data_IF_655551371795
#
_entry.id   IF_655551371795
#
_cell.length_a   1.000
_cell.length_b   1.000
_cell.length_c   1.000
_cell.angle_alpha   90.00
_cell.angle_beta   90.00
_cell.angle_gamma   90.00
#
_symmetry.space_group_name_H-M   'P 1'
#
loop_
_entity.id
_entity.type
_entity.pdbx_description
1 polymer ?
#
# COMPACT_ATOMS: atom_id res chain seq x y z
N UNK A 1 -24.78 -5.84 -3.12
CA UNK A 1 -23.87 -6.48 -2.08
C UNK A 1 -24.13 -5.40 -0.40
N UNK A 2 -24.74 -6.40 0.51
CA UNK A 2 -24.94 -5.81 1.33
C UNK A 2 -24.09 -5.29 2.43
N UNK A 3 -24.15 -3.51 2.64
CA UNK A 3 -22.66 -3.20 3.08
C UNK A 3 -22.60 -3.57 4.83
N UNK A 4 -21.49 -4.26 5.14
CA UNK A 4 -21.48 -4.19 6.40
C UNK A 4 -21.70 -3.21 7.48
N UNK A 5 -22.55 -3.64 8.34
CA UNK A 5 -22.56 -2.09 9.79
C UNK A 5 -21.91 -2.72 10.64
N UNK A 6 -21.10 -1.60 10.95
CA UNK A 6 -20.14 -1.35 11.68
C UNK A 6 -20.74 -0.73 13.07
N UNK A 7 -20.28 -1.48 14.55
CA UNK A 7 -20.98 -0.79 15.31
C UNK A 7 -19.73 -0.56 16.20
N UNK A 8 -19.75 0.62 17.46
CA UNK A 8 -18.86 0.89 18.16
C UNK A 8 -17.73 0.28 18.43
N UNK A 9 -18.43 -0.89 18.89
CA UNK A 9 -17.52 -1.98 19.48
C UNK A 9 -16.07 -2.83 18.01
N UNK A 10 -17.24 -2.84 17.27
CA UNK A 10 -16.25 -2.99 15.76
C UNK A 10 -15.03 -2.10 15.27
N UNK A 11 -15.82 -0.66 15.49
CA UNK A 11 -14.68 0.26 15.64
C UNK A 11 -13.16 0.52 16.36
N UNK A 12 -13.86 0.29 18.06
CA UNK A 12 -12.76 0.40 19.04
C UNK A 12 -11.79 -0.91 19.07
N UNK A 13 -12.27 -2.00 18.31
CA UNK A 13 -11.21 -3.24 17.95
C UNK A 13 -10.73 -3.14 17.09
N UNK A 14 -11.24 -2.49 15.96
CA UNK A 14 -10.22 -2.05 14.92
C UNK A 14 -9.17 -1.09 15.18
N UNK A 15 -9.31 -0.06 15.84
CA UNK A 15 -8.73 1.27 16.27
C UNK A 15 -7.71 0.50 16.84
N UNK A 16 -7.96 -0.72 18.05
CA UNK A 16 -6.78 -1.45 18.65
C UNK A 16 -5.72 -2.34 17.81
N UNK A 17 -6.26 -2.79 17.43
CA UNK A 17 -5.55 -3.78 15.96
C UNK A 17 -4.85 -2.64 15.40
N UNK A 18 -5.06 -1.33 14.90
CA UNK A 18 -4.51 -0.06 13.97
C UNK A 18 -3.41 -0.16 14.56
N UNK A 19 -3.53 0.10 15.98
CA UNK A 19 -2.62 0.49 16.68
C UNK A 19 -1.38 -0.03 16.84
N UNK A 20 -1.92 -1.61 16.98
CA UNK A 20 -0.80 -2.92 17.73
C UNK A 20 -1.96 -4.24 16.86
N UNK A 21 -0.69 -4.43 15.37
CA UNK A 21 -1.36 -5.66 14.75
C UNK A 21 -1.27 -6.87 15.73
N UNK A 22 -0.01 -6.69 16.85
CA UNK A 22 0.01 -8.16 17.47
C UNK A 22 -0.72 -7.98 19.26
N UNK A 23 -1.58 -7.11 19.32
CA UNK A 23 -2.34 -7.03 20.71
C UNK A 23 -3.43 -8.42 20.75
N UNK A 24 -2.94 -8.91 21.50
CA UNK A 24 -3.31 -10.46 22.15
C UNK A 24 -5.48 -10.49 22.09
N UNK A 25 -5.99 -10.98 21.65
CA UNK A 25 -7.45 -10.69 22.07
C UNK A 25 -8.08 -10.57 23.25
N UNK A 26 -7.13 -11.40 24.15
CA UNK A 26 -7.30 -11.43 25.80
C UNK A 26 -7.51 -9.73 25.96
N UNK A 27 -6.28 -9.12 25.24
CA UNK A 27 -6.28 -7.94 26.30
C UNK A 27 -7.46 -7.38 25.61
N UNK A 28 -7.34 -6.58 24.46
CA UNK A 28 -8.23 -6.70 23.55
C UNK A 28 -10.03 -6.47 24.47
N UNK A 29 -10.26 -7.76 24.71
CA UNK A 29 -11.46 -8.19 25.41
C UNK A 29 -11.12 -7.53 27.04
N UNK A 30 -10.19 -7.63 27.58
CA UNK A 30 -10.38 -7.03 28.98
C UNK A 30 -9.93 -5.55 28.73
N UNK A 31 -9.95 -4.76 28.04
CA UNK A 31 -10.21 -3.26 27.32
C UNK A 31 -11.44 -2.74 27.44
N UNK A 32 -12.35 -3.57 26.37
CA UNK A 32 -13.85 -3.12 26.24
C UNK A 32 -14.78 -4.31 27.26
N UNK A 33 -14.02 -4.90 28.11
CA UNK A 33 -15.48 -5.58 28.85
C UNK A 33 -15.92 -6.78 28.50
N UNK A 34 -15.75 -7.25 27.51
CA UNK A 34 -16.31 -8.39 26.61
C UNK A 34 -15.53 -9.91 26.84
N UNK A 35 -16.15 -10.54 26.07
CA UNK A 35 -15.04 -11.87 25.88
C UNK A 35 -14.47 -12.18 25.01
N UNK A 36 -12.89 -12.62 25.11
CA UNK A 36 -12.27 -12.61 24.19
C UNK A 36 -12.68 -13.58 22.62
N UNK A 37 -13.88 -14.58 22.90
CA UNK A 37 -14.22 -15.04 22.05
C UNK A 37 -15.73 -14.30 21.29
N UNK A 38 -15.82 -13.16 21.44
CA UNK A 38 -16.52 -12.00 21.31
C UNK A 38 -15.39 -11.34 20.34
N UNK A 39 -14.61 -11.02 20.59
CA UNK A 39 -13.74 -10.20 19.51
C UNK A 39 -13.32 -11.05 18.31
N UNK A 40 -12.96 -12.12 19.00
CA UNK A 40 -12.45 -13.17 17.55
C UNK A 40 -13.36 -13.59 16.58
N UNK A 41 -15.12 -13.44 16.87
CA UNK A 41 -15.88 -13.38 15.96
C UNK A 41 -16.04 -12.64 15.38
N UNK A 42 -16.01 -11.06 15.75
CA UNK A 42 -16.12 -10.16 15.14
C UNK A 42 -15.26 -9.53 14.41
N UNK A 43 -13.29 -9.90 14.70
CA UNK A 43 -12.58 -10.04 13.87
C UNK A 43 -12.61 -10.58 12.77
N UNK A 44 -13.24 -12.21 12.58
CA UNK A 44 -13.34 -12.88 11.56
C UNK A 44 -14.51 -12.97 10.72
N UNK A 45 -15.21 -12.08 11.10
CA UNK A 45 -16.42 -11.23 10.32
C UNK A 45 -16.27 -10.69 9.58
N UNK A 46 -15.20 -9.05 10.05
CA UNK A 46 -14.66 -8.14 9.23
C UNK A 46 -13.21 -8.59 8.10
N UNK A 47 -12.74 -10.11 8.58
CA UNK A 47 -11.81 -10.44 7.35
C UNK A 47 -12.66 -10.76 6.43
N UNK A 48 -13.61 -11.77 6.89
CA UNK A 48 -14.38 -12.58 5.84
C UNK A 48 -15.00 -11.40 5.05
N UNK A 49 -15.77 -10.52 5.45
CA UNK A 49 -16.12 -9.43 4.71
C UNK A 49 -15.10 -8.73 3.60
N UNK A 50 -13.98 -8.80 3.79
CA UNK A 50 -12.37 -8.19 3.27
C UNK A 50 -12.80 -6.34 3.57
N UNK A 51 -12.66 -6.11 5.13
CA UNK A 51 -12.61 -5.19 5.65
C UNK A 51 -11.52 -5.06 6.33
N UNK A 52 -10.88 -6.18 6.90
CA UNK A 52 -9.09 -6.73 7.17
C UNK A 52 -8.93 -7.35 6.27
N UNK A 53 -7.67 -6.99 5.38
CA UNK A 53 -7.13 -7.67 4.12
C UNK A 53 -5.89 -8.55 4.84
N UNK A 54 -5.76 -8.09 6.30
CA UNK A 54 -4.38 -8.78 6.22
C UNK A 54 -3.58 -7.95 7.44
N UNK A 55 -2.38 -8.18 7.77
CA UNK A 55 -1.41 -7.44 8.39
C UNK A 55 -0.28 -7.39 7.55
N UNK A 56 0.84 -6.30 8.18
CA UNK A 56 2.23 -5.95 7.23
C UNK A 56 3.35 -5.62 8.46
N UNK A 57 4.66 -5.48 8.90
CA UNK A 57 5.60 -5.53 9.55
C UNK A 57 5.92 -3.39 8.75
N UNK A 58 5.66 -2.62 9.95
CA UNK A 58 6.46 -1.28 9.04
C UNK A 58 7.89 -1.33 9.60
N UNK A 59 8.58 -1.70 8.36
CA UNK A 59 9.59 -1.82 8.23
C UNK A 59 10.40 -0.05 8.18
N UNK A 60 11.72 -0.34 8.67
CA UNK A 60 12.81 0.48 8.33
C UNK A 60 13.73 0.43 7.27
N UNK A 61 13.55 0.97 5.87
CA UNK A 61 13.79 0.40 4.69
C UNK A 61 15.01 0.88 4.44
N UNK A 62 16.07 1.99 5.31
CA UNK A 62 17.19 2.48 4.98
C UNK A 62 18.20 1.35 5.49
N UNK A 63 17.37 0.92 6.93
CA UNK A 63 18.53 0.16 7.12
C UNK A 63 18.64 -1.22 7.06
N UNK A 64 17.50 -1.64 5.56
CA UNK A 64 17.58 -2.31 4.58
C UNK A 64 18.50 -1.90 3.65
N UNK A 65 18.92 -0.56 3.74
CA UNK A 65 19.49 -0.30 2.29
C UNK A 65 18.96 0.26 1.34
N UNK A 66 17.52 0.90 1.24
CA UNK A 66 16.71 1.11 0.02
C UNK A 66 15.87 2.66 0.62
N UNK A 67 17.57 3.74 0.35
CA UNK A 67 17.52 4.57 0.48
C UNK A 67 17.18 5.59 -0.49
N UNK A 68 16.60 5.34 -1.42
CA UNK A 68 16.30 5.62 -2.93
C UNK A 68 15.02 5.97 -3.03
N UNK A 69 14.33 6.71 -2.84
CA UNK A 69 12.82 6.80 -3.57
C UNK A 69 12.75 7.73 -4.16
N UNK A 70 11.67 7.59 -5.26
CA UNK A 70 11.31 8.10 -6.64
C UNK A 70 9.92 7.66 -6.90
N UNK A 71 9.33 9.56 -7.58
CA UNK A 71 8.03 9.30 -7.79
C UNK A 71 8.15 9.14 -9.22
N UNK A 72 7.35 8.10 -10.09
CA UNK A 72 7.37 8.28 -11.50
C UNK A 72 5.92 8.03 -11.87
N UNK A 73 5.87 9.24 -12.85
CA UNK A 73 4.68 9.64 -13.98
C UNK A 73 4.69 8.98 -15.36
N UNK A 74 3.73 7.79 -15.85
CA UNK A 74 3.76 7.36 -16.92
C UNK A 74 3.00 8.01 -17.83
N UNK A 75 3.21 8.82 -19.09
CA UNK A 75 2.31 8.58 -19.76
C UNK A 75 2.06 7.48 -21.25
N UNK A 76 1.11 7.44 -20.93
CA UNK A 76 0.47 6.13 -22.03
C UNK A 76 -0.43 7.37 -23.11
N UNK A 77 -0.50 6.61 -24.46
CA UNK A 77 -1.05 7.27 -25.82
C UNK A 77 -2.35 6.36 -25.82
N UNK A 78 -1.92 5.25 -25.39
CA UNK A 78 -3.16 4.16 -26.18
C UNK A 78 -3.76 3.69 -24.86
N UNK A 79 -4.71 4.23 -24.05
CA UNK A 79 -5.74 4.01 -22.62
C UNK A 79 -6.47 2.68 -22.68
N UNK A 80 -6.06 1.75 -24.11
CA UNK A 80 -6.37 0.39 -23.50
C UNK A 80 -5.32 -0.21 -23.37
N UNK A 81 -4.77 -0.20 -23.31
CA UNK A 81 -3.10 -1.05 -22.46
C UNK A 81 -3.07 -0.66 -20.97
N UNK A 82 -4.15 0.44 -20.50
CA UNK A 82 -4.03 0.52 -19.27
C UNK A 82 -3.54 -0.74 -18.67
N UNK A 83 -4.75 -1.63 -18.69
CA UNK A 83 -4.36 -2.66 -17.71
C UNK A 83 -3.28 -4.04 -18.04
N UNK A 84 -2.92 -3.28 -19.06
CA UNK A 84 -1.70 -4.85 -19.39
C UNK A 84 -0.10 -4.15 -18.90
N UNK A 85 -0.19 -2.62 -19.02
CA UNK A 85 0.53 -1.88 -18.15
C UNK A 85 1.12 -1.91 -16.67
N UNK A 86 -0.65 -2.19 -16.21
CA UNK A 86 -0.13 -2.55 -14.98
C UNK A 86 -0.04 -2.95 -14.31
N UNK A 87 -0.46 -4.51 -14.89
CA UNK A 87 0.35 -5.82 -14.83
C UNK A 87 1.32 -5.59 -15.00
N UNK A 88 2.35 -5.24 -16.23
CA UNK A 88 4.23 -5.20 -16.64
C UNK A 88 4.23 -4.71 -14.67
N UNK A 89 3.99 -3.44 -14.21
CA UNK A 89 4.20 -2.56 -13.38
C UNK A 89 4.31 -3.62 -12.45
N UNK A 90 3.28 -4.25 -11.77
CA UNK A 90 3.30 -5.48 -10.83
C UNK A 90 4.08 -6.43 -10.37
N UNK A 91 5.37 -6.62 -11.71
CA UNK A 91 6.63 -7.86 -12.30
C UNK A 91 7.16 -7.36 -11.40
N UNK A 92 7.30 -5.57 -11.29
CA UNK A 92 8.41 -4.72 -10.92
C UNK A 92 8.68 -4.73 -9.40
N UNK A 93 9.21 -5.64 -8.50
CA UNK A 93 9.59 -5.60 -7.04
C UNK A 93 9.48 -4.33 -6.39
N UNK A 94 10.07 -3.36 -7.48
CA UNK A 94 10.88 -2.11 -6.72
C UNK A 94 9.71 -1.14 -6.41
N UNK A 95 8.68 -0.93 -7.72
CA UNK A 95 7.64 -0.49 -7.54
C UNK A 95 6.43 -0.81 -6.55
N UNK A 96 6.25 0.02 -5.40
CA UNK A 96 5.97 -0.44 -4.19
C UNK A 96 4.76 0.14 -4.29
N UNK A 97 4.15 0.97 -5.23
CA UNK A 97 2.75 1.74 -5.09
C UNK A 97 2.16 2.15 -6.93
N UNK A 98 1.19 1.86 -7.12
CA UNK A 98 0.89 2.40 -8.40
C UNK A 98 -0.28 3.11 -8.69
N UNK A 99 -0.93 4.05 -8.97
CA UNK A 99 -2.54 4.43 -9.23
C UNK A 99 -2.62 4.96 -10.48
N UNK A 100 -3.73 4.57 -11.35
CA UNK A 100 -4.47 5.42 -12.34
C UNK A 100 -4.66 6.67 -11.83
N UNK A 101 -4.08 7.26 -12.70
CA UNK A 101 -4.68 9.15 -12.17
C UNK A 101 -5.55 9.82 -13.47
N UNK A 102 -6.43 10.77 -13.10
CA UNK A 102 -6.91 11.56 -13.83
C UNK A 102 -6.24 12.39 -14.55
N UNK A 103 -4.76 12.83 -13.57
CA UNK A 103 -4.15 14.17 -14.20
C UNK A 103 -3.24 14.47 -15.36
N UNK A 104 -2.20 14.89 -15.07
CA UNK A 104 -0.79 14.69 -15.71
C UNK A 104 -0.45 13.56 -16.70
N UNK A 105 -0.78 12.79 -15.64
CA UNK A 105 0.54 11.20 -15.65
C UNK A 105 -0.81 10.40 -15.97
N UNK A 106 -0.89 9.10 -17.16
CA UNK A 106 -1.87 8.36 -16.92
C UNK A 106 -1.64 6.91 -15.49
N UNK A 107 -0.35 6.69 -15.60
CA UNK A 107 -0.11 5.78 -13.92
C UNK A 107 0.53 7.04 -13.15
N UNK A 108 0.61 6.92 -11.86
CA UNK A 108 1.90 7.71 -11.23
C UNK A 108 2.30 6.42 -10.25
N UNK A 109 3.44 6.34 -10.01
CA UNK A 109 4.61 5.01 -9.23
C UNK A 109 5.10 5.59 -8.43
N UNK A 110 4.94 4.67 -6.93
CA UNK A 110 6.27 4.60 -6.24
C UNK A 110 7.34 4.03 -6.56
N UNK A 111 8.16 4.22 -6.32
CA UNK A 111 9.99 3.46 -6.28
C UNK A 111 10.44 3.19 -5.19
N UNK A 112 11.22 2.49 -5.17
CA UNK A 112 12.16 2.24 -3.75
C UNK A 112 13.62 1.38 -4.38
N UNK A 113 14.59 2.18 -4.34
CA UNK A 113 16.01 1.28 -4.50
C UNK A 113 17.05 1.60 -3.54
N UNK A 114 17.83 0.70 -3.68
CA UNK A 114 19.21 0.77 -2.98
C UNK A 114 20.01 2.24 -3.72
N UNK A 115 19.80 3.01 -4.15
CA UNK A 115 20.71 4.13 -4.85
C UNK A 115 20.24 4.45 -6.27
N UNK A 116 21.28 5.86 -7.04
CA UNK A 116 20.71 6.04 -8.23
C UNK A 116 21.02 4.98 -9.54
N UNK A 117 21.88 4.12 -9.28
CA UNK A 117 21.98 3.03 -10.74
C UNK A 117 20.75 2.12 -10.64
N UNK A 118 20.45 1.61 -9.46
CA UNK A 118 19.30 0.62 -9.25
C UNK A 118 18.18 1.72 -9.30
N UNK A 119 17.85 2.52 -9.25
CA UNK A 119 16.49 3.51 -9.70
C UNK A 119 16.53 3.85 -10.72
N UNK A 120 17.49 4.01 -11.75
CA UNK A 120 17.91 4.00 -13.16
C UNK A 120 17.22 3.40 -13.73
N UNK A 121 17.79 1.79 -13.59
CA UNK A 121 17.26 0.47 -13.89
C UNK A 121 15.75 0.31 -14.00
N UNK A 122 15.39 0.72 -12.71
CA UNK A 122 13.84 0.47 -12.49
C UNK A 122 13.16 1.39 -13.88
N UNK A 123 13.67 2.69 -13.45
CA UNK A 123 13.15 3.68 -14.77
C UNK A 123 12.89 3.32 -15.74
N UNK A 124 14.14 2.93 -16.22
CA UNK A 124 14.22 2.08 -17.67
C UNK A 124 13.20 0.89 -17.94
N UNK A 125 13.26 0.31 -16.78
CA UNK A 125 12.01 -0.97 -16.84
C UNK A 125 10.64 -0.48 -17.36
N UNK A 126 10.44 0.94 -16.50
CA UNK A 126 8.71 1.76 -16.48
C UNK A 126 8.84 1.71 -18.14
N UNK A 127 9.64 2.78 -18.50
CA UNK A 127 9.92 3.17 -19.62
C UNK A 127 9.60 2.23 -20.96
N UNK A 128 10.82 1.41 -20.85
CA UNK A 128 10.42 -0.11 -21.83
C UNK A 128 9.14 -1.12 -22.06
N UNK A 129 7.82 -0.42 -20.88
CA UNK A 129 7.10 -1.09 -21.00
C UNK A 129 5.99 -0.76 -22.57
N UNK A 130 5.58 -1.45 -23.17
CA UNK A 130 4.83 -1.29 -24.11
C UNK A 130 3.55 -0.66 -24.06
N UNK A 131 3.34 0.84 -24.92
CA UNK A 131 2.50 1.85 -24.19
C UNK A 131 2.74 3.02 -23.72
N UNK A 132 3.54 2.39 -22.71
CA UNK A 132 4.37 3.44 -22.12
C UNK A 132 5.24 4.60 -23.52
N UNK A 133 5.26 5.92 -23.69
CA UNK A 133 5.86 6.54 -24.36
C UNK A 133 6.82 7.65 -23.98
N UNK A 134 6.41 7.97 -22.60
CA UNK A 134 7.34 8.61 -21.77
C UNK A 134 7.01 8.42 -20.18
N UNK A 135 8.54 8.85 -19.23
CA UNK A 135 8.14 8.88 -18.05
C UNK A 135 8.98 10.25 -17.26
N UNK A 136 8.33 10.61 -16.61
CA UNK A 136 8.85 11.59 -15.99
C UNK A 136 9.16 11.33 -14.18
N UNK A 137 10.43 12.02 -13.84
CA UNK A 137 10.71 11.24 -12.36
C UNK A 137 11.02 12.28 -11.44
N UNK A 138 10.36 12.45 -10.02
CA UNK A 138 10.68 13.27 -9.12
C UNK A 138 11.36 12.43 -7.63
N UNK A 139 12.67 12.79 -7.40
CA UNK A 139 13.51 12.21 -6.42
C UNK A 139 12.92 12.88 -5.27
N UNK A 140 12.44 12.01 -4.14
CA UNK A 140 12.15 12.13 -3.11
C UNK A 140 13.17 12.95 -1.83
N UNK A 141 13.39 13.95 -1.32
CA UNK A 141 14.89 14.17 -0.51
C UNK A 141 14.42 13.95 0.63
N UNK A 142 13.32 13.67 0.94
CA UNK A 142 13.05 13.53 2.44
C UNK A 142 11.44 12.88 2.48
N UNK A 143 11.54 11.43 3.11
CA UNK A 143 9.75 11.07 3.70
C UNK A 143 9.60 11.87 5.04
N UNK A 144 8.82 12.99 4.57
CA UNK A 144 8.79 13.51 6.21
C UNK A 144 7.30 13.12 7.00
N UNK A 145 6.10 12.44 6.17
CA UNK A 145 5.35 11.31 6.96
C UNK A 145 5.35 10.22 5.64
N UNK A 146 5.06 9.08 6.43
CA UNK A 146 4.93 7.90 5.81
C UNK A 146 3.73 7.27 6.44
N UNK A 147 2.69 6.29 5.66
CA UNK A 147 1.58 6.10 6.29
C UNK A 147 1.00 6.58 7.28
N UNK A 148 0.97 7.84 7.97
CA UNK A 148 0.36 8.03 9.04
C UNK A 148 -1.25 7.11 9.58
N UNK A 149 -1.05 6.29 10.18
CA UNK A 149 -2.34 5.89 11.11
C UNK A 149 -3.13 7.01 11.25
N UNK A 150 -4.68 6.59 11.04
CA UNK A 150 -5.75 7.40 11.13
C UNK A 150 -6.58 6.66 12.51
#
# INVERSE_FOLDING_TARGET
MSKMKLDDLDHQILDMLIENTRIPFTDIAKKLLISAGTVHVRVKKMEEYGLIKGSSLILDYDKLGYTFIAYVGLYINDTSKIKFIVQRINEIPNVTVAHITSGKFNIFCKIRAKGTTSAKNIIFKLDEIDGVYRTESMISMEESINDKKR
#
